data_IF_846332752221
#
_entry.id   IF_846332752221
#
_cell.length_a   1.000
_cell.length_b   1.000
_cell.length_c   1.000
_cell.angle_alpha   90.00
_cell.angle_beta   90.00
_cell.angle_gamma   90.00
#
_symmetry.space_group_name_H-M   'P 1'
#
loop_
_entity.id
_entity.type
_entity.pdbx_description
1 polymer ?
#
# COMPACT_ATOMS: atom_id res chain seq x y z
N UNK A 1 -5.95 -4.67 41.26
CA UNK A 1 -5.92 -4.03 39.86
C UNK A 1 -4.69 -3.46 39.32
N UNK A 2 -4.08 -4.53 38.67
CA UNK A 2 -3.00 -3.89 37.91
C UNK A 2 -3.55 -3.30 36.71
N UNK A 3 -3.40 -1.95 36.67
CA UNK A 3 -3.39 -1.17 35.55
C UNK A 3 -1.87 -1.88 34.83
N UNK A 4 -2.17 -2.42 33.74
CA UNK A 4 -0.40 -2.36 33.30
C UNK A 4 0.06 -1.63 32.18
N UNK A 5 0.67 -0.65 32.31
CA UNK A 5 0.80 0.22 31.36
C UNK A 5 1.28 -0.82 30.11
N UNK A 6 0.69 -1.06 29.08
CA UNK A 6 1.55 -1.88 28.17
C UNK A 6 2.78 -1.78 27.98
N UNK A 7 4.21 -2.24 27.83
CA UNK A 7 5.87 -1.47 27.68
C UNK A 7 5.45 -1.10 26.27
N UNK A 8 6.15 -0.10 25.67
CA UNK A 8 5.67 0.50 24.48
C UNK A 8 6.63 -0.80 23.15
N UNK A 9 7.60 -1.27 23.74
CA UNK A 9 7.97 -2.48 22.83
C UNK A 9 7.18 -3.66 23.01
N UNK A 10 5.74 -3.62 23.22
CA UNK A 10 4.51 -4.89 23.46
C UNK A 10 3.72 -4.25 22.56
N UNK A 11 3.44 -2.91 22.30
CA UNK A 11 2.12 -2.75 21.22
C UNK A 11 2.37 -3.18 20.18
N UNK A 12 3.49 -3.31 19.53
CA UNK A 12 3.63 -3.50 17.96
C UNK A 12 3.62 -4.50 17.40
N UNK A 13 3.60 -6.16 18.83
CA UNK A 13 3.10 -7.41 18.63
C UNK A 13 1.82 -7.88 19.28
N UNK A 14 1.54 -6.97 19.90
CA UNK A 14 -0.20 -7.03 20.44
C UNK A 14 -1.05 -6.22 18.80
N UNK A 15 -0.48 -5.88 18.27
CA UNK A 15 -1.54 -5.24 17.21
C UNK A 15 -0.72 -6.51 15.93
N UNK A 16 -0.20 -6.58 15.74
CA UNK A 16 0.12 -7.78 14.86
C UNK A 16 -0.89 -9.67 15.25
N UNK A 17 -0.81 -9.73 16.19
CA UNK A 17 -1.99 -10.26 17.06
C UNK A 17 -2.90 -9.98 16.53
N UNK A 18 -3.40 -8.88 16.94
CA UNK A 18 -4.99 -8.28 17.00
C UNK A 18 -5.55 -8.07 15.49
N UNK A 19 -4.64 -7.98 14.13
CA UNK A 19 -4.77 -8.19 13.46
C UNK A 19 -5.08 -9.16 12.41
N UNK A 20 -3.74 -10.49 13.17
CA UNK A 20 -3.60 -12.00 12.50
C UNK A 20 -5.28 -12.41 12.93
N UNK A 21 -6.07 -11.84 14.05
CA UNK A 21 -7.00 -12.69 14.42
C UNK A 21 -8.40 -12.07 13.48
N UNK A 22 -8.57 -10.77 13.50
CA UNK A 22 -9.08 -10.11 12.04
C UNK A 22 -9.23 -10.71 10.58
N UNK A 23 -8.05 -11.01 10.51
CA UNK A 23 -7.44 -11.54 9.28
C UNK A 23 -8.54 -12.72 9.00
N UNK A 24 -7.92 -13.75 9.97
CA UNK A 24 -8.02 -15.23 10.74
C UNK A 24 -9.91 -15.10 10.76
N UNK A 25 -10.47 -14.51 10.95
CA UNK A 25 -11.78 -14.32 11.53
C UNK A 25 -12.71 -14.01 10.70
N UNK A 26 -12.26 -12.78 9.77
CA UNK A 26 -13.24 -12.51 8.15
C UNK A 26 -12.74 -13.07 7.27
N UNK A 27 -11.72 -14.02 7.05
CA UNK A 27 -11.27 -14.97 5.61
C UNK A 27 -11.49 -14.09 4.77
N UNK A 28 -11.22 -12.56 4.27
CA UNK A 28 -12.04 -11.89 3.42
C UNK A 28 -10.61 -11.27 2.58
N UNK A 29 -10.57 -11.27 1.54
CA UNK A 29 -9.38 -10.83 0.93
C UNK A 29 -9.30 -9.08 0.78
N UNK A 30 -10.28 -8.36 1.30
CA UNK A 30 -10.68 -7.39 1.91
C UNK A 30 -9.57 -6.92 2.71
N UNK A 31 -10.13 -7.52 3.73
CA UNK A 31 -8.76 -7.08 5.18
C UNK A 31 -7.57 -6.93 5.41
N UNK A 32 -6.90 -7.88 3.88
CA UNK A 32 -5.26 -7.37 4.40
C UNK A 32 -4.57 -5.70 3.10
N UNK A 33 -6.21 -5.67 2.76
CA UNK A 33 -5.42 -3.94 2.45
C UNK A 33 -6.42 -2.84 3.22
N UNK A 34 -7.10 -3.48 4.16
CA UNK A 34 -7.40 -2.68 4.84
C UNK A 34 -6.88 -2.42 5.98
N UNK A 35 -5.60 -3.43 6.80
CA UNK A 35 -4.94 -3.37 7.75
C UNK A 35 -3.60 -2.91 6.55
N UNK A 36 -3.02 -3.08 5.87
CA UNK A 36 -2.31 -1.99 4.91
C UNK A 36 -2.40 -0.18 5.41
N UNK A 37 -3.80 0.08 5.06
CA UNK A 37 -4.07 0.98 5.26
C UNK A 37 -4.34 1.84 6.68
N UNK A 38 -4.57 0.62 7.69
CA UNK A 38 -4.33 0.79 9.02
C UNK A 38 -3.01 1.58 9.43
N UNK A 39 -2.12 0.43 8.85
CA UNK A 39 -0.33 0.76 8.98
C UNK A 39 -0.44 2.43 7.99
N UNK A 40 -0.50 2.74 6.97
CA UNK A 40 -0.20 3.66 5.95
C UNK A 40 -0.85 5.05 6.46
N UNK A 41 -2.19 4.85 7.43
CA UNK A 41 -2.85 6.26 7.29
C UNK A 41 -2.48 6.51 8.94
N UNK A 42 -2.15 5.59 9.82
CA UNK A 42 -1.54 5.56 10.80
C UNK A 42 -3.07 5.36 12.19
N UNK A 43 -3.60 4.80 11.90
CA UNK A 43 -5.61 4.91 12.23
C UNK A 43 -5.22 4.57 13.37
N UNK A 44 -5.88 5.04 14.43
CA UNK A 44 -5.86 4.70 16.10
C UNK A 44 -4.14 4.54 17.10
N UNK A 45 -4.22 5.76 16.99
CA UNK A 45 -3.06 5.90 18.23
C UNK A 45 -1.35 5.39 17.72
N UNK A 46 -1.33 5.22 16.70
CA UNK A 46 0.11 5.21 16.25
C UNK A 46 1.03 6.23 15.14
N UNK A 47 1.91 6.87 15.15
CA UNK A 47 2.63 7.00 13.67
C UNK A 47 2.11 6.01 12.27
N UNK A 48 2.45 6.77 11.28
CA UNK A 48 1.96 5.78 10.41
C UNK A 48 3.50 4.60 9.76
N UNK A 49 3.58 3.78 9.69
CA UNK A 49 4.47 2.76 9.61
C UNK A 49 4.44 1.78 8.17
N UNK A 50 5.07 2.58 7.17
CA UNK A 50 4.63 2.37 5.66
C UNK A 50 5.40 1.00 5.54
N UNK A 51 6.30 0.65 6.48
CA UNK A 51 7.10 -0.42 6.01
C UNK A 51 6.25 -1.93 6.02
N UNK A 52 5.30 -1.95 7.62
CA UNK A 52 4.54 -2.50 7.98
C UNK A 52 3.41 -2.65 6.51
N UNK A 53 2.57 -1.35 6.54
CA UNK A 53 1.52 -1.23 5.19
C UNK A 53 2.21 -1.82 3.92
N UNK A 54 3.37 -1.92 3.40
CA UNK A 54 3.96 -2.28 2.12
C UNK A 54 3.97 -4.26 1.96
N UNK A 55 4.42 -4.43 3.46
CA UNK A 55 4.03 -6.25 4.00
C UNK A 55 3.11 -6.47 3.39
N UNK A 56 1.95 -5.79 4.16
CA UNK A 56 0.55 -6.39 3.97
C UNK A 56 0.15 -5.99 2.49
N UNK A 57 0.03 -5.39 1.72
CA UNK A 57 0.30 -4.59 0.42
C UNK A 57 0.32 -5.41 0.01
N UNK A 58 1.81 -6.23 -0.42
CA UNK A 58 2.58 -7.16 -0.90
C UNK A 58 1.59 -8.61 -0.65
N UNK A 59 0.96 -9.25 0.70
CA UNK A 59 0.45 -10.12 0.86
C UNK A 59 -1.30 -10.10 0.36
N UNK A 60 -1.54 -9.15 0.47
CA UNK A 60 -2.72 -8.65 -0.92
C UNK A 60 -2.60 -9.04 -2.23
N UNK A 61 -1.24 -8.21 -2.72
CA UNK A 61 -1.18 -8.39 -4.34
C UNK A 61 -0.56 -9.87 -4.36
N UNK A 62 0.03 -10.80 -3.66
CA UNK A 62 0.32 -11.81 -3.78
C UNK A 62 -1.39 -13.15 -3.60
N UNK A 63 -2.04 -12.71 -2.95
CA UNK A 63 -3.31 -12.94 -2.94
C UNK A 63 -4.21 -12.83 -3.73
N UNK A 64 -3.77 -12.09 -4.89
CA UNK A 64 -5.07 -11.72 -6.06
C UNK A 64 -5.71 -10.50 -5.90
N UNK A 65 -5.82 -9.54 -5.07
CA UNK A 65 -6.23 -8.76 -4.59
C UNK A 65 -5.84 -7.11 -5.36
N UNK A 66 -6.40 -6.43 -6.69
CA UNK A 66 -5.95 -5.93 -7.08
C UNK A 66 -5.72 -4.37 -6.62
N UNK A 67 -6.55 -3.88 -5.49
CA UNK A 67 -6.20 -2.89 -4.37
C UNK A 67 -4.80 -3.15 -3.88
N UNK A 68 -3.91 -4.28 -3.62
CA UNK A 68 -2.93 -4.49 -3.48
C UNK A 68 -1.77 -4.27 -3.39
N UNK A 69 -2.49 -4.98 -5.17
CA UNK A 69 -1.05 -4.13 -6.07
C UNK A 69 -1.15 -2.52 -6.28
N UNK A 70 -2.07 -2.01 -6.77
CA UNK A 70 -1.94 -1.14 -7.17
C UNK A 70 -1.28 -0.13 -5.67
N UNK A 71 -2.37 -0.11 -4.44
CA UNK A 71 -1.45 0.26 -3.10
C UNK A 71 0.20 0.32 -3.25
N UNK A 72 0.33 -1.06 -3.41
CA UNK A 72 2.03 -1.47 -3.41
C UNK A 72 2.68 -0.51 -4.58
N UNK A 73 2.10 -0.22 -5.54
CA UNK A 73 2.45 0.31 -6.78
C UNK A 73 3.13 1.66 -6.62
N UNK A 74 1.84 2.62 -5.98
CA UNK A 74 1.39 3.64 -5.34
C UNK A 74 2.70 3.85 -3.91
N UNK A 75 2.89 3.59 -3.33
CA UNK A 75 4.17 2.96 -2.15
C UNK A 75 5.51 3.46 -3.11
N UNK A 76 6.02 2.58 -4.22
CA UNK A 76 7.01 2.72 -4.75
C UNK A 76 7.07 3.99 -5.20
N UNK A 77 5.90 4.36 -6.02
CA UNK A 77 6.04 5.83 -7.21
C UNK A 77 6.82 6.97 -5.96
N UNK A 78 6.00 6.57 -4.33
CA UNK A 78 5.83 7.91 -3.55
C UNK A 78 7.23 7.74 -2.99
N UNK A 79 7.89 6.55 -2.91
CA UNK A 79 9.30 5.87 -2.01
C UNK A 79 8.93 5.70 -0.49
N UNK A 80 7.42 5.49 -0.26
CA UNK A 80 7.51 5.12 0.79
C UNK A 80 7.28 3.78 1.91
N UNK A 81 8.63 3.87 2.63
CA UNK A 81 8.70 2.55 3.32
C UNK A 81 10.17 1.47 2.21
N UNK A 82 9.88 2.26 0.97
CA UNK A 82 11.24 1.81 0.48
C UNK A 82 11.79 3.04 -0.40
N UNK A 83 12.55 3.13 -0.89
CA UNK A 83 13.21 3.64 -1.94
C UNK A 83 11.91 4.15 -3.44
N UNK A 84 12.48 5.00 -3.63
CA UNK A 84 11.30 5.73 -4.91
C UNK A 84 11.81 4.69 -6.19
N UNK A 85 11.18 3.61 -6.52
CA UNK A 85 10.89 3.07 -8.13
C UNK A 85 9.97 3.41 -8.81
N UNK A 86 10.01 3.80 -10.28
CA UNK A 86 9.04 4.47 -11.23
C UNK A 86 8.62 2.55 -11.71
N UNK A 87 9.94 2.15 -11.99
CA UNK A 87 10.03 0.62 -12.61
C UNK A 87 9.08 -0.31 -12.02
N UNK A 88 9.45 -0.38 -10.43
CA UNK A 88 8.22 -1.06 -9.49
C UNK A 88 7.23 -0.59 -9.66
N UNK A 89 6.88 0.44 -9.16
CA UNK A 89 5.31 0.97 -9.01
C UNK A 89 4.53 0.65 -10.61
N UNK A 90 5.35 0.78 -11.73
CA UNK A 90 4.86 0.36 -12.92
C UNK A 90 4.19 -1.13 -13.12
N UNK A 91 5.05 -1.86 -12.70
CA UNK A 91 5.01 -3.41 -12.21
C UNK A 91 4.05 -3.69 -11.79
N UNK A 92 3.85 -2.99 -10.58
CA UNK A 92 2.30 -3.61 -9.62
C UNK A 92 1.37 -2.61 -10.44
N UNK A 93 1.06 -1.14 -10.98
CA UNK A 93 0.17 -0.90 -11.23
C UNK A 93 -0.39 -1.56 -12.36
N UNK A 94 0.48 -2.40 -13.00
CA UNK A 94 0.19 -3.43 -14.43
C UNK A 94 -0.71 -4.49 -13.97
N UNK A 95 0.09 -5.30 -12.46
CA UNK A 95 -0.08 -6.52 -12.16
C UNK A 95 -1.46 -5.93 -11.19
N UNK A 96 -1.87 -4.87 -11.03
CA UNK A 96 -3.30 -4.92 -10.13
C UNK A 96 -4.64 -4.50 -11.43
N UNK A 97 -3.83 -4.34 -12.90
CA UNK A 97 -4.62 -4.15 -13.99
C UNK A 97 -5.48 -5.44 -14.47
N UNK A 98 -4.17 -6.54 -14.02
CA UNK A 98 -4.50 -7.72 -14.53
C UNK A 98 -5.37 -8.60 -13.68
N UNK A 99 -4.58 -8.39 -12.73
CA UNK A 99 -6.17 -9.26 -11.67
C UNK A 99 -7.69 -8.60 -11.69
N UNK A 100 -7.42 -7.35 -11.96
CA UNK A 100 -9.20 -6.52 -11.99
C UNK A 100 -9.65 -7.50 -13.33
N UNK A 101 -9.31 -8.84 -13.73
CA UNK A 101 -9.88 -8.92 -15.29
C UNK A 101 -9.80 -8.34 -16.40
N UNK A 102 -8.88 -7.41 -16.66
CA UNK A 102 -8.88 -6.26 -17.59
C UNK A 102 -10.18 -5.46 -17.94
N UNK A 103 -10.98 -5.52 -16.88
CA UNK A 103 -11.90 -4.55 -16.87
C UNK A 103 -12.16 -2.86 -17.23
N UNK A 104 -12.73 -2.33 -17.74
CA UNK A 104 -12.43 -0.63 -17.92
C UNK A 104 -12.08 -0.24 -16.37
N UNK A 105 -12.68 -0.61 -15.76
CA UNK A 105 -12.35 -0.14 -14.17
C UNK A 105 -10.73 -0.14 -14.13
N UNK A 106 -10.10 -1.42 -14.07
CA UNK A 106 -9.00 -1.72 -13.93
C UNK A 106 -7.73 -1.21 -15.11
N UNK A 107 -8.14 -0.94 -16.56
CA UNK A 107 -7.48 -0.46 -17.42
C UNK A 107 -7.36 1.11 -17.19
N UNK A 108 -8.28 1.92 -16.78
CA UNK A 108 -8.44 3.12 -16.23
C UNK A 108 -7.75 3.55 -15.13
N UNK A 109 -7.53 2.42 -14.35
CA UNK A 109 -6.77 2.60 -13.19
C UNK A 109 -5.06 2.60 -13.75
N UNK A 110 -5.04 1.52 -14.34
CA UNK A 110 -3.51 1.85 -15.28
C UNK A 110 -3.14 2.81 -16.58
N UNK A 111 -4.09 3.17 -16.72
CA UNK A 111 -3.51 4.10 -17.80
C UNK A 111 -3.63 5.82 -17.12
N UNK A 112 -4.28 5.79 -15.93
CA UNK A 112 -3.92 6.71 -15.69
C UNK A 112 -2.69 7.10 -14.69
N UNK A 113 -2.38 5.79 -14.07
CA UNK A 113 -1.20 5.46 -13.36
C UNK A 113 0.23 5.81 -14.18
N UNK A 114 0.12 5.19 -15.60
CA UNK A 114 1.11 4.95 -16.44
C UNK A 114 0.97 6.50 -17.21
N UNK A 115 0.21 7.30 -17.01
CA UNK A 115 -0.05 8.62 -17.61
C UNK A 115 0.95 9.50 -16.91
N UNK A 116 0.21 9.23 -15.79
CA UNK A 116 0.99 10.14 -14.55
C UNK A 116 2.59 9.89 -14.69
N UNK A 117 2.51 8.51 -14.33
CA UNK A 117 4.26 8.45 -14.37
C UNK A 117 5.30 8.61 -15.37
N UNK A 118 4.49 8.79 -17.05
CA UNK A 118 5.34 9.28 -17.87
C UNK A 118 5.00 10.79 -17.74
N UNK A 119 4.30 11.55 -17.80
CA UNK A 119 4.12 12.93 -17.14
C UNK A 119 5.29 13.27 -16.50
N UNK A 120 5.70 12.69 -15.03
CA UNK A 120 6.62 12.82 -14.19
C UNK A 120 7.49 12.88 -14.37
N UNK A 121 7.92 11.26 -14.77
CA UNK A 121 9.73 10.97 -15.85
C UNK A 121 9.95 12.08 -16.78
N UNK A 122 8.89 12.87 -17.59
CA UNK A 122 9.14 14.12 -19.02
C UNK A 122 9.32 15.34 -18.02
N UNK A 123 8.58 15.45 -16.75
CA UNK A 123 9.05 16.75 -15.93
C UNK A 123 10.19 16.87 -15.36
N UNK A 124 10.47 15.55 -14.90
CA UNK A 124 11.57 15.53 -14.17
C UNK A 124 13.45 15.37 -15.25
N UNK A 125 12.83 15.09 -16.59
CA UNK A 125 13.68 14.87 -17.65
C UNK A 125 14.21 16.28 -18.29
N UNK A 126 13.22 17.06 -18.05
CA UNK A 126 13.41 18.88 -18.31
C UNK A 126 13.42 19.52 -16.82
N UNK A 127 13.92 19.03 -15.80
CA UNK A 127 14.28 19.98 -14.37
C UNK A 127 13.42 20.04 -13.81
N UNK A 128 11.70 19.83 -14.19
CA UNK A 128 10.75 20.10 -13.92
C UNK A 128 10.30 19.36 -12.79
N UNK A 129 10.32 19.43 -11.34
CA UNK A 129 9.61 18.60 -10.25
C UNK A 129 8.33 18.85 -9.74
N UNK A 130 7.77 18.30 -10.29
CA UNK A 130 5.98 17.95 -9.81
C UNK A 130 6.17 17.69 -8.56
N UNK A 131 4.91 18.25 -7.81
CA UNK A 131 4.52 18.06 -6.24
C UNK A 131 4.26 17.04 -5.89
N UNK A 132 4.69 16.36 -4.94
CA UNK A 132 3.65 15.11 -4.87
C UNK A 132 2.46 15.72 -4.09
N UNK A 133 1.47 14.80 -5.15
CA UNK A 133 -0.25 14.91 -5.00
C UNK A 133 -0.69 14.46 -3.46
N UNK A 134 -0.84 15.20 -2.12
CA UNK A 134 -1.29 14.54 -1.09
C UNK A 134 -2.31 13.80 -1.25
#
# INVERSE_FOLDING_TARGET
GGGGRLAASEVPRLWSLHFHRLAAEQNNKDSLVAIGDAFFYGRSMHAPDHRAAMWWYSKAATAGIAKGAHNLGYMYERGLGAPQSWSRAERHYRKAAELSGGDWSGKVVLYASMALLRVRRLCSSLGFDLPAYI
#
